data_IF_665386791872
#
_entry.id   IF_665386791872
#
_cell.length_a   1.000
_cell.length_b   1.000
_cell.length_c   1.000
_cell.angle_alpha   90.00
_cell.angle_beta   90.00
_cell.angle_gamma   90.00
#
_symmetry.space_group_name_H-M   'P 1'
#
loop_
_entity.id
_entity.type
_entity.pdbx_description
1 polymer ?
#
# COMPACT_ATOMS: atom_id res chain seq x y z
N UNK A 1 24.38 -19.28 -46.75
CA UNK A 1 22.94 -20.31 -46.86
C UNK A 1 22.44 -20.31 -45.42
N UNK A 2 23.17 -20.30 -44.29
CA UNK A 2 22.74 -19.71 -42.95
C UNK A 2 22.59 -18.38 -42.21
N UNK A 3 23.38 -17.50 -43.15
CA UNK A 3 22.97 -16.28 -43.12
C UNK A 3 21.80 -15.82 -43.36
N UNK A 4 21.47 -16.09 -44.64
CA UNK A 4 19.93 -15.36 -44.74
C UNK A 4 18.77 -16.34 -44.50
N UNK A 5 19.15 -17.75 -43.65
CA UNK A 5 17.68 -18.08 -42.79
C UNK A 5 18.06 -17.05 -41.48
N UNK A 6 19.03 -17.21 -40.99
CA UNK A 6 19.07 -16.01 -39.81
C UNK A 6 18.54 -15.05 -39.69
N UNK A 7 18.90 -13.91 -41.28
CA UNK A 7 17.99 -13.28 -41.08
C UNK A 7 16.93 -12.83 -41.56
N UNK A 8 16.04 -13.85 -42.30
CA UNK A 8 14.93 -13.73 -42.45
C UNK A 8 14.01 -14.16 -41.04
N UNK A 9 14.47 -14.85 -40.51
CA UNK A 9 13.78 -15.71 -39.25
C UNK A 9 13.99 -14.01 -37.94
N UNK A 10 15.32 -13.35 -38.07
CA UNK A 10 15.36 -12.13 -36.97
C UNK A 10 13.70 -11.34 -37.46
N UNK A 11 14.32 -11.20 -38.95
CA UNK A 11 12.93 -9.78 -39.72
C UNK A 11 11.65 -10.41 -39.62
N UNK A 12 11.23 -11.73 -39.69
CA UNK A 12 9.99 -11.65 -38.83
C UNK A 12 9.43 -12.20 -37.50
N UNK A 13 10.74 -12.07 -36.48
CA UNK A 13 10.19 -12.27 -35.16
C UNK A 13 9.85 -10.44 -34.78
N UNK A 14 10.81 -9.98 -35.74
CA UNK A 14 10.69 -8.36 -35.23
C UNK A 14 9.61 -7.85 -35.79
N UNK A 15 8.71 -8.28 -37.21
CA UNK A 15 7.49 -7.72 -37.63
C UNK A 15 6.60 -8.64 -36.63
N UNK A 16 6.48 -9.68 -36.52
CA UNK A 16 5.51 -10.39 -35.37
C UNK A 16 5.40 -9.41 -34.39
N UNK A 17 6.43 -8.94 -33.48
CA UNK A 17 6.36 -8.28 -32.41
C UNK A 17 5.78 -6.87 -32.27
N UNK A 18 6.43 -6.31 -33.32
CA UNK A 18 5.71 -5.13 -33.80
C UNK A 18 4.03 -5.11 -34.12
N UNK A 19 3.83 -6.11 -35.38
CA UNK A 19 2.02 -6.36 -35.59
C UNK A 19 1.85 -6.62 -34.11
N UNK A 20 1.95 -7.45 -33.34
CA UNK A 20 1.66 -7.99 -31.91
C UNK A 20 1.23 -6.52 -31.23
N UNK A 21 2.64 -5.67 -31.13
CA UNK A 21 2.14 -4.46 -29.80
C UNK A 21 1.62 -3.75 -30.43
N UNK A 22 1.24 -3.56 -32.15
CA UNK A 22 -0.12 -2.29 -32.86
C UNK A 22 -1.18 -3.13 -32.74
N UNK A 23 -1.39 -4.09 -32.87
CA UNK A 23 -2.56 -4.68 -32.30
C UNK A 23 -3.09 -4.58 -31.16
N UNK A 24 -2.23 -4.70 -29.92
CA UNK A 24 -2.80 -4.92 -28.16
C UNK A 24 -3.52 -3.14 -27.85
N UNK A 25 -2.85 -2.31 -28.88
CA UNK A 25 -2.84 -1.01 -28.12
C UNK A 25 -2.30 -0.43 -27.26
N UNK A 26 -2.25 0.88 -26.72
CA UNK A 26 -1.31 1.02 -25.59
C UNK A 26 -1.70 0.99 -24.26
N UNK A 27 -0.67 -0.21 -24.03
CA UNK A 27 -0.83 -1.18 -22.85
C UNK A 27 -1.08 0.04 -21.58
N UNK A 28 -2.03 0.35 -20.50
CA UNK A 28 -2.08 1.24 -19.36
C UNK A 28 -1.64 0.51 -18.46
N UNK A 29 -2.03 -0.66 -17.99
CA UNK A 29 -1.69 -1.34 -16.69
C UNK A 29 -0.82 -1.99 -16.51
N UNK A 30 -0.03 -2.08 -15.36
CA UNK A 30 1.17 -3.02 -14.99
C UNK A 30 1.37 -4.37 -15.04
N UNK A 31 0.14 -4.69 -14.63
CA UNK A 31 0.06 -6.38 -15.06
C UNK A 31 0.37 -6.89 -16.59
N UNK A 32 -0.48 -6.26 -17.36
CA UNK A 32 -0.50 -6.47 -18.71
C UNK A 32 1.20 -6.26 -19.38
N UNK A 33 2.00 -5.10 -18.61
CA UNK A 33 3.43 -5.40 -19.35
C UNK A 33 4.06 -6.79 -18.41
N UNK A 34 3.72 -7.20 -17.44
CA UNK A 34 4.39 -8.45 -17.02
C UNK A 34 4.49 -9.81 -17.44
N UNK A 35 2.84 -9.63 -17.80
CA UNK A 35 2.50 -10.97 -18.99
C UNK A 35 3.11 -10.91 -20.06
N UNK A 36 2.94 -9.64 -20.62
CA UNK A 36 3.78 -9.36 -22.06
C UNK A 36 5.29 -9.35 -21.94
N UNK A 37 5.89 -9.18 -20.96
CA UNK A 37 7.40 -9.38 -21.12
C UNK A 37 7.73 -11.25 -20.44
N UNK A 38 6.87 -12.08 -20.02
CA UNK A 38 6.68 -13.13 -19.63
C UNK A 38 6.39 -13.75 -20.83
N UNK A 39 5.78 -13.37 -21.90
CA UNK A 39 5.22 -13.86 -23.24
C UNK A 39 6.14 -13.38 -24.22
N UNK A 40 7.19 -12.59 -24.20
CA UNK A 40 8.09 -12.47 -25.03
C UNK A 40 9.57 -13.36 -24.76
N UNK A 41 9.51 -13.62 -23.18
CA UNK A 41 10.53 -14.57 -23.07
C UNK A 41 10.25 -15.70 -23.04
N UNK A 42 8.85 -16.60 -23.17
CA UNK A 42 8.39 -17.43 -23.27
C UNK A 42 8.70 -17.71 -24.68
N UNK A 43 8.49 -17.08 -25.51
CA UNK A 43 8.25 -17.00 -27.25
C UNK A 43 9.60 -16.88 -27.53
N UNK A 44 10.46 -16.14 -27.06
CA UNK A 44 12.20 -16.41 -27.30
C UNK A 44 12.98 -17.97 -27.25
N UNK A 45 12.36 -18.72 -26.08
CA UNK A 45 12.75 -19.68 -25.69
C UNK A 45 11.95 -20.84 -26.24
N UNK A 46 10.51 -20.66 -26.85
CA UNK A 46 10.35 -21.86 -27.58
C UNK A 46 10.76 -21.87 -29.13
N UNK A 47 10.70 -20.60 -29.86
CA UNK A 47 11.75 -20.44 -30.88
C UNK A 47 12.83 -20.64 -31.21
N UNK A 48 13.67 -20.73 -29.87
CA UNK A 48 15.12 -20.80 -29.77
C UNK A 48 15.10 -22.70 -29.28
N UNK A 49 14.36 -23.08 -29.37
CA UNK A 49 14.18 -24.97 -29.06
C UNK A 49 13.74 -25.26 -30.57
N UNK A 50 12.98 -24.31 -30.99
CA UNK A 50 12.52 -25.22 -32.17
C UNK A 50 13.57 -24.70 -33.82
N UNK A 51 14.54 -23.72 -33.26
CA UNK A 51 15.67 -23.33 -34.63
C UNK A 51 17.03 -24.18 -33.92
N UNK A 52 17.07 -25.23 -33.03
CA UNK A 52 18.35 -26.05 -32.91
C UNK A 52 18.32 -26.97 -33.02
N UNK A 53 18.75 -27.33 -33.95
CA UNK A 53 19.26 -28.66 -35.04
C UNK A 53 19.74 -29.81 -34.33
N UNK A 54 20.27 -29.25 -33.07
CA UNK A 54 20.95 -30.46 -32.19
C UNK A 54 20.38 -30.46 -30.28
N UNK A 55 19.64 -31.93 -30.40
CA UNK A 55 18.54 -31.19 -29.14
C UNK A 55 19.53 -31.31 -28.06
N UNK A 56 20.89 -31.83 -27.93
CA UNK A 56 21.74 -31.58 -26.56
C UNK A 56 22.18 -30.19 -25.97
N UNK A 57 22.50 -29.71 -26.83
CA UNK A 57 23.04 -28.28 -26.53
C UNK A 57 21.60 -26.96 -26.67
N UNK A 58 20.73 -27.48 -27.04
CA UNK A 58 19.74 -26.53 -26.16
C UNK A 58 19.04 -26.38 -25.36
N UNK A 59 19.16 -28.10 -24.71
CA UNK A 59 18.56 -28.49 -23.68
C UNK A 59 19.06 -27.92 -22.35
N UNK A 60 20.67 -27.93 -22.35
CA UNK A 60 21.85 -27.31 -21.53
C UNK A 60 21.87 -25.84 -21.21
N UNK A 61 21.55 -25.01 -22.58
CA UNK A 61 21.31 -23.91 -22.44
C UNK A 61 20.20 -22.99 -21.92
N UNK A 62 19.16 -23.62 -21.97
CA UNK A 62 17.70 -23.63 -21.12
C UNK A 62 17.93 -23.67 -20.17
N UNK A 63 18.39 -24.88 -19.84
CA UNK A 63 18.76 -25.17 -18.23
C UNK A 63 19.50 -24.05 -17.50
N UNK A 64 20.82 -23.92 -18.09
CA UNK A 64 21.13 -22.72 -17.86
C UNK A 64 20.99 -21.31 -17.50
N UNK A 65 19.86 -21.06 -18.37
CA UNK A 65 19.23 -19.63 -18.34
C UNK A 65 17.91 -19.79 -17.04
N UNK A 66 17.17 -20.95 -16.95
CA UNK A 66 16.02 -20.95 -15.74
C UNK A 66 17.30 -20.49 -14.29
N UNK A 67 18.47 -21.97 -14.68
CA UNK A 67 19.34 -21.74 -13.25
C UNK A 67 19.64 -20.64 -12.88
N UNK A 68 20.13 -19.75 -13.25
CA UNK A 68 20.82 -18.60 -13.22
C UNK A 68 19.51 -17.22 -13.11
N UNK A 69 18.14 -17.72 -13.35
CA UNK A 69 16.91 -17.10 -12.91
C UNK A 69 16.61 -17.08 -11.60
N UNK A 70 16.78 -18.36 -11.18
CA UNK A 70 16.45 -18.88 -10.01
C UNK A 70 17.51 -18.34 -9.30
N UNK A 71 18.89 -18.70 -8.90
CA UNK A 71 19.75 -18.23 -8.45
C UNK A 71 20.05 -16.92 -8.19
N UNK A 72 19.48 -15.96 -8.72
CA UNK A 72 19.58 -13.96 -8.71
C UNK A 72 18.31 -14.11 -7.91
N UNK A 73 17.10 -14.57 -8.33
CA UNK A 73 16.18 -14.76 -7.16
C UNK A 73 16.16 -14.75 -6.32
N UNK A 74 16.43 -16.08 -5.65
CA UNK A 74 17.04 -16.62 -4.45
C UNK A 74 17.96 -15.55 -3.84
N UNK A 75 18.95 -15.45 -4.34
CA UNK A 75 19.69 -14.52 -3.47
C UNK A 75 19.45 -12.76 -3.56
N UNK A 76 18.58 -12.62 -4.34
CA UNK A 76 18.11 -11.08 -4.01
C UNK A 76 16.59 -11.08 -2.91
N UNK A 77 16.37 -12.29 -2.81
CA UNK A 77 15.21 -12.18 -1.26
C UNK A 77 15.95 -12.57 -0.27
N UNK A 78 16.90 -13.63 -0.26
CA UNK A 78 17.69 -13.49 0.82
C UNK A 78 18.70 -12.20 1.70
N UNK A 79 19.14 -11.60 0.24
CA UNK A 79 19.99 -10.02 0.47
C UNK A 79 18.48 -9.45 0.81
N UNK A 80 17.68 -9.04 0.33
CA UNK A 80 16.46 -8.29 1.06
C UNK A 80 15.81 -8.47 2.38
N UNK A 81 16.19 -9.63 2.84
CA UNK A 81 15.52 -10.52 3.98
C UNK A 81 16.68 -9.88 4.75
N UNK A 82 18.06 -10.04 4.89
CA UNK A 82 18.99 -10.39 5.52
C UNK A 82 19.22 -8.06 5.61
N UNK A 83 19.22 -7.83 4.63
CA UNK A 83 19.25 -5.91 4.75
C UNK A 83 17.79 -5.34 5.53
N UNK A 84 16.77 -5.94 5.81
CA UNK A 84 15.66 -5.40 6.28
C UNK A 84 16.06 -5.97 7.97
N UNK A 85 16.41 -6.77 8.14
CA UNK A 85 16.99 -7.35 9.34
C UNK A 85 18.40 -6.97 9.91
N UNK A 86 19.16 -6.45 9.39
CA UNK A 86 20.70 -4.97 9.13
C UNK A 86 20.01 -4.01 9.93
N UNK A 87 18.97 -3.71 9.27
CA UNK A 87 18.79 -2.18 9.21
C UNK A 87 17.89 -1.72 10.16
N UNK A 88 17.41 -2.85 10.83
CA UNK A 88 16.18 -2.85 11.66
C UNK A 88 17.24 -3.30 13.14
N UNK A 89 18.34 -4.06 13.10
CA UNK A 89 19.32 -4.07 14.08
C UNK A 89 20.18 -2.95 14.43
N UNK A 90 20.63 -2.69 13.72
CA UNK A 90 21.29 -0.74 13.17
C UNK A 90 20.45 0.02 13.64
N UNK A 91 18.76 0.21 13.59
CA UNK A 91 17.90 1.22 14.12
C UNK A 91 17.77 0.76 15.56
N UNK A 92 17.14 -0.40 16.06
CA UNK A 92 17.55 -0.41 17.47
C UNK A 92 18.72 0.00 18.13
N UNK A 93 20.55 -0.18 17.55
CA UNK A 93 21.20 0.54 18.58
C UNK A 93 21.30 1.68 18.44
N UNK A 94 20.83 2.71 17.27
CA UNK A 94 20.86 3.70 17.28
C UNK A 94 19.71 4.43 18.30
N UNK A 95 18.69 3.75 18.20
CA UNK A 95 17.32 4.44 19.28
C UNK A 95 18.11 4.28 20.63
N UNK A 96 18.67 3.05 20.71
CA UNK A 96 18.74 3.03 22.25
C UNK A 96 20.04 3.81 22.69
N UNK A 97 20.81 3.93 21.82
CA UNK A 97 22.52 5.01 22.36
C UNK A 97 21.59 6.43 22.09
N UNK A 98 20.42 6.99 20.88
CA UNK A 98 20.04 8.16 21.16
C UNK A 98 19.01 8.20 22.14
N UNK A 99 17.95 7.39 23.17
CA UNK A 99 17.66 7.86 24.34
C UNK A 99 18.47 7.36 25.49
N UNK A 100 20.29 6.77 25.74
CA UNK A 100 20.47 6.88 26.53
C UNK A 100 21.34 8.59 26.50
N UNK A 101 21.48 9.05 25.30
CA UNK A 101 22.24 10.62 25.44
C UNK A 101 20.96 11.35 25.35
N UNK A 102 19.82 11.34 25.56
CA UNK A 102 18.61 12.10 25.43
C UNK A 102 18.95 12.55 26.70
N UNK A 103 18.37 13.96 27.10
CA UNK A 103 18.17 14.83 28.28
C UNK A 103 16.60 13.89 28.18
N UNK A 104 16.14 13.88 29.65
CA UNK A 104 15.00 13.20 30.57
C UNK A 104 13.32 13.86 29.36
N UNK A 105 14.03 15.07 29.63
CA UNK A 105 12.86 16.46 28.80
C UNK A 105 12.39 16.21 27.28
N UNK A 106 13.14 15.42 26.89
CA UNK A 106 12.96 14.81 25.42
C UNK A 106 12.22 13.65 25.44
N UNK A 107 12.20 12.79 26.61
CA UNK A 107 11.72 11.38 26.67
C UNK A 107 9.88 11.64 25.90
N UNK A 108 9.54 11.01 25.46
CA UNK A 108 8.13 10.93 24.84
C UNK A 108 7.39 11.56 26.24
N UNK A 109 6.63 12.63 26.70
CA UNK A 109 6.03 12.90 27.33
C UNK A 109 4.56 12.36 27.61
N UNK A 110 4.19 11.33 26.70
CA UNK A 110 3.28 10.74 26.74
C UNK A 110 2.94 9.30 26.26
N UNK A 111 3.62 8.84 27.01
CA UNK A 111 3.16 7.34 27.00
C UNK A 111 1.01 7.09 26.61
N UNK A 112 1.02 7.11 25.38
CA UNK A 112 -0.56 6.69 25.61
C UNK A 112 -1.03 5.38 26.23
N UNK A 113 -1.72 6.21 27.43
CA UNK A 113 -2.02 5.32 28.48
C UNK A 113 -3.59 5.06 27.90
N UNK A 114 -4.26 3.89 27.57
CA UNK A 114 -5.76 3.89 27.01
C UNK A 114 -6.63 4.64 28.19
N UNK A 115 -7.23 5.28 27.79
CA UNK A 115 -8.68 6.02 28.44
C UNK A 115 -9.17 4.76 28.74
N UNK A 116 -9.65 5.22 30.58
CA UNK A 116 -10.21 4.47 31.30
C UNK A 116 -11.46 4.68 31.37
N UNK A 117 -12.71 3.60 31.75
CA UNK A 117 -14.25 3.57 31.52
C UNK A 117 -14.64 4.72 32.31
N UNK A 118 -13.54 4.72 33.66
CA UNK A 118 -13.93 6.09 34.39
C UNK A 118 -13.57 7.20 33.71
N UNK A 119 -12.17 7.47 33.08
CA UNK A 119 -11.66 8.85 32.43
C UNK A 119 -12.82 9.15 31.39
N UNK A 120 -13.35 8.32 30.72
CA UNK A 120 -14.31 8.26 29.85
C UNK A 120 -15.84 8.61 30.13
N UNK A 121 -16.35 8.01 31.17
CA UNK A 121 -17.40 8.51 31.87
C UNK A 121 -17.47 9.49 31.99
N UNK A 122 -16.27 10.19 33.02
CA UNK A 122 -16.13 11.42 33.74
C UNK A 122 -16.62 12.83 32.61
N UNK A 123 -15.29 12.59 31.26
CA UNK A 123 -15.56 13.30 30.31
C UNK A 123 -16.62 13.41 29.81
N UNK A 124 -17.27 12.60 29.43
CA UNK A 124 -18.79 12.72 29.74
C UNK A 124 -19.51 13.30 30.09
N UNK A 125 -19.71 13.38 31.15
CA UNK A 125 -20.50 14.27 31.57
C UNK A 125 -20.07 15.46 32.25
N UNK A 126 -18.84 16.07 32.15
CA UNK A 126 -18.55 17.10 32.17
C UNK A 126 -18.58 18.21 30.19
N UNK A 127 -18.48 17.49 29.27
CA UNK A 127 -18.39 17.84 28.31
C UNK A 127 -20.26 17.91 27.66
N UNK A 128 -21.02 16.98 28.60
CA UNK A 128 -22.51 16.68 28.78
C UNK A 128 -23.02 18.13 29.56
N UNK A 129 -22.70 18.66 30.68
CA UNK A 129 -23.06 19.65 31.29
C UNK A 129 -22.85 20.86 30.46
N UNK A 130 -21.45 21.05 29.84
CA UNK A 130 -21.29 22.15 29.18
C UNK A 130 -21.53 22.65 27.86
N UNK A 131 -22.18 21.19 27.17
CA UNK A 131 -23.33 21.17 26.05
C UNK A 131 -24.66 21.81 26.24
N UNK A 132 -24.85 21.66 27.30
CA UNK A 132 -26.65 21.32 28.24
C UNK A 132 -26.45 22.90 28.11
N UNK A 133 -25.50 23.45 29.15
CA UNK A 133 -25.46 25.18 28.98
C UNK A 133 -25.33 26.11 28.03
N UNK A 134 -24.80 25.56 27.14
CA UNK A 134 -24.56 26.54 25.90
C UNK A 134 -25.62 26.59 25.03
N UNK A 135 -26.59 25.04 25.21
CA UNK A 135 -27.89 24.62 24.39
C UNK A 135 -28.86 26.18 25.31
N UNK A 136 -28.72 25.76 26.60
CA UNK A 136 -29.64 26.95 27.46
C UNK A 136 -29.72 27.84 27.25
N UNK A 137 -28.53 28.64 27.09
CA UNK A 137 -28.40 30.06 26.83
C UNK A 137 -28.37 29.84 25.78
N UNK A 138 -28.40 29.27 24.63
CA UNK A 138 -29.11 29.54 23.11
C UNK A 138 -30.33 29.77 22.92
N UNK A 139 -31.16 28.79 24.06
CA UNK A 139 -32.78 28.84 24.16
C UNK A 139 -33.34 30.01 24.77
N UNK A 140 -32.56 30.57 25.81
CA UNK A 140 -32.79 32.05 26.36
C UNK A 140 -32.57 33.06 25.23
N UNK A 141 -31.72 33.23 24.47
CA UNK A 141 -31.37 33.94 23.34
C UNK A 141 -32.35 34.65 22.17
N UNK A 142 -32.52 35.98 21.79
CA UNK A 142 -33.71 36.27 20.97
C UNK A 142 -33.84 35.78 19.75
N UNK A 143 -31.99 34.71 19.41
CA UNK A 143 -31.90 34.95 18.62
C UNK A 143 -32.49 33.21 17.68
N UNK A 144 -33.43 32.47 19.21
CA UNK A 144 -33.87 30.89 18.93
C UNK A 144 -35.33 30.88 18.67
N UNK A 145 -36.14 30.50 17.92
CA UNK A 145 -37.76 30.33 17.53
C UNK A 145 -38.02 29.18 18.86
N UNK A 146 -37.92 29.97 19.44
CA UNK A 146 -38.55 29.20 20.61
C UNK A 146 -39.76 28.27 20.71
N UNK A 147 -40.45 28.58 19.63
CA UNK A 147 -42.17 28.38 19.11
C UNK A 147 -42.06 27.62 18.38
N UNK A 148 -40.60 27.87 17.24
CA UNK A 148 -40.99 26.85 16.27
C UNK A 148 -40.43 25.56 16.93
N UNK A 149 -38.84 25.40 17.64
CA UNK A 149 -38.70 24.14 18.55
C UNK A 149 -39.37 23.57 19.58
N UNK A 150 -40.59 24.14 20.41
CA UNK A 150 -40.98 23.74 20.76
C UNK A 150 -42.45 22.54 20.46
N UNK A 151 -42.80 23.21 19.31
CA UNK A 151 -43.80 22.76 18.47
C UNK A 151 -43.08 21.39 17.71
N UNK A 152 -41.90 21.26 17.64
CA UNK A 152 -41.34 19.77 17.11
C UNK A 152 -40.71 18.67 18.46
N UNK A 153 -40.92 19.19 19.61
CA UNK A 153 -39.87 18.39 20.21
C UNK A 153 -41.16 17.17 21.00
N UNK A 154 -40.73 15.71 21.43
CA UNK A 154 -42.04 14.99 21.55
C UNK A 154 -42.56 15.22 23.31
N UNK A 155 -41.63 16.42 23.94
CA UNK A 155 -42.03 16.54 25.56
C UNK A 155 -42.07 18.26 25.78
N UNK A 156 -42.98 19.40 25.04
CA UNK A 156 -42.62 20.68 25.05
C UNK A 156 -43.33 21.12 26.96
N UNK A 157 -43.33 20.06 27.81
CA UNK A 157 -43.71 20.52 28.80
C UNK A 157 -42.25 20.45 29.50
N UNK A 158 -41.60 19.27 29.52
CA UNK A 158 -40.26 18.80 30.15
C UNK A 158 -38.80 20.27 29.36
N UNK A 159 -39.00 20.75 27.81
CA UNK A 159 -38.38 21.27 27.45
C UNK A 159 -38.50 22.49 28.27
N UNK A 160 -39.60 23.46 28.79
CA UNK A 160 -40.15 24.71 29.44
C UNK A 160 -39.34 24.36 30.41
N UNK A 161 -39.46 23.41 31.11
CA UNK A 161 -38.52 23.40 32.70
C UNK A 161 -36.85 23.21 32.17
N UNK A 162 -36.73 22.87 31.08
CA UNK A 162 -34.85 22.51 30.63
C UNK A 162 -34.71 24.38 30.43
N UNK A 163 -35.46 25.45 29.80
CA UNK A 163 -35.08 26.08 29.76
C UNK A 163 -35.15 27.07 30.95
N UNK A 164 -36.05 27.46 31.63
CA UNK A 164 -36.58 27.97 32.49
C UNK A 164 -35.31 27.94 33.85
#
# INVERSE_FOLDING_TARGET
RHWTTLSAYLACSAGLSVVICYWLGPVTSQRTFRLLEIALRALALLCMLASCQFWQVSGVAAVAILLRGFLTSAVSAVAKVSMLRLRWALWQRLESAFWRCCPRWLRPLHRRRWLTEEDFSRQGRECTEVALEHLRRHCASPDCDAWRVSARLRDPAGFAQFVQ
#
